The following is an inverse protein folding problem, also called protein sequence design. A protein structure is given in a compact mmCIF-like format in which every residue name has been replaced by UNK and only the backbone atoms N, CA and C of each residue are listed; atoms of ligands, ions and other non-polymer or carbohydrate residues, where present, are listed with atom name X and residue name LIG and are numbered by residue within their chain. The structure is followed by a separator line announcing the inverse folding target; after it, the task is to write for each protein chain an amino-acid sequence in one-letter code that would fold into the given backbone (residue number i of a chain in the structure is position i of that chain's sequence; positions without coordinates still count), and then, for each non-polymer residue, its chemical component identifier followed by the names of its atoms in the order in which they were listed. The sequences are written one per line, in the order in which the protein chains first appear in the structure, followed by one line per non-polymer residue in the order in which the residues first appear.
data_IF_094748268551
#
_entry.id   IF_094748268551
#
_cell.length_a   1.000
_cell.length_b   1.000
_cell.length_c   1.000
_cell.angle_alpha   90.00
_cell.angle_beta   90.00
_cell.angle_gamma   90.00
#
_symmetry.space_group_name_H-M   'P 1'
#
loop_
_entity.id
_entity.type
_entity.pdbx_description
1 polymer ?
#
# COMPACT_ATOMS: atom_id res chain seq x y z
N UNK A 1 19.01 3.65 22.08
CA UNK A 1 19.00 3.29 21.69
C UNK A 1 18.91 2.79 21.17
N UNK A 2 18.97 3.87 20.62
CA UNK A 2 18.67 2.96 20.26
C UNK A 2 18.44 2.72 18.13
N UNK A 3 19.11 2.08 17.87
CA UNK A 3 19.64 2.03 16.30
C UNK A 3 18.19 1.79 15.80
N UNK A 4 17.45 0.65 16.41
CA UNK A 4 16.13 0.04 15.77
C UNK A 4 15.22 0.77 15.75
N UNK A 5 15.28 1.97 16.53
CA UNK A 5 14.01 2.68 16.30
C UNK A 5 14.46 3.87 14.78
N UNK A 6 15.29 3.63 15.01
CA UNK A 6 15.86 4.91 14.35
C UNK A 6 14.98 4.30 12.44
N UNK A 7 15.84 3.21 12.64
CA UNK A 7 15.39 1.89 11.19
C UNK A 7 14.15 2.27 11.13
N UNK A 8 13.56 1.54 12.22
CA UNK A 8 12.04 1.85 12.37
C UNK A 8 11.21 3.52 11.75
N UNK A 9 11.83 3.87 12.08
CA UNK A 9 11.18 5.50 11.45
C UNK A 9 11.22 5.62 9.93
N UNK A 10 12.07 4.97 9.54
CA UNK A 10 12.17 5.37 7.91
C UNK A 10 11.47 4.87 6.98
N UNK A 11 10.71 3.86 7.45
CA UNK A 11 10.20 2.44 6.81
C UNK A 11 8.30 3.16 6.81
N UNK A 12 7.90 3.57 7.72
CA UNK A 12 6.52 3.78 7.84
C UNK A 12 5.94 4.85 8.56
N UNK A 13 5.60 5.98 8.53
CA UNK A 13 4.82 6.86 9.28
C UNK A 13 3.55 7.07 9.44
N UNK A 14 2.90 6.79 8.75
CA UNK A 14 1.26 6.95 8.25
C UNK A 14 0.44 5.27 8.67
N UNK A 15 1.19 4.51 7.82
CA UNK A 15 0.93 3.09 7.83
C UNK A 15 1.66 2.72 9.80
N UNK A 16 0.47 2.59 10.03
CA UNK A 16 0.84 2.05 11.40
C UNK A 16 2.05 0.50 11.75
N UNK A 17 2.70 0.69 12.28
CA UNK A 17 3.81 -0.45 12.50
C UNK A 17 2.90 -1.55 13.19
N UNK A 18 2.07 -1.39 14.12
CA UNK A 18 1.45 -2.68 14.63
C UNK A 18 0.37 -3.58 13.08
N UNK A 19 0.37 -2.17 12.32
CA UNK A 19 -0.41 -3.33 10.97
C UNK A 19 0.37 -4.11 10.41
N UNK A 20 1.78 -3.47 10.57
CA UNK A 20 2.94 -3.75 9.34
C UNK A 20 3.26 -4.98 9.58
N UNK A 21 3.08 -5.36 11.06
CA UNK A 21 3.15 -6.68 12.03
C UNK A 21 2.06 -7.84 11.88
N UNK A 22 1.02 -7.54 11.63
CA UNK A 22 -0.38 -8.40 11.78
C UNK A 22 -0.38 -8.61 10.45
N UNK A 23 0.78 -8.85 9.55
CA UNK A 23 0.48 -9.39 8.06
C UNK A 23 0.34 -10.80 8.37
N UNK A 24 -0.91 -11.61 7.90
CA UNK A 24 -0.98 -12.97 7.89
C UNK A 24 -0.79 -13.80 6.39
N UNK A 25 -0.41 -13.16 5.18
CA UNK A 25 0.02 -13.14 4.16
C UNK A 25 1.03 -12.92 3.72
N UNK A 26 1.92 -13.53 2.84
CA UNK A 26 3.14 -13.57 2.57
C UNK A 26 3.16 -14.21 1.23
N UNK A 27 3.57 -13.19 -0.27
CA UNK A 27 4.29 -13.89 -1.11
C UNK A 27 5.62 -13.15 -1.67
N UNK A 28 6.19 -14.31 -0.54
CA UNK A 28 7.69 -13.96 -0.64
C UNK A 28 8.56 -14.07 -2.18
N UNK A 29 9.94 -13.53 -1.80
CA UNK A 29 11.11 -13.03 -2.97
C UNK A 29 11.14 -14.40 -3.33
N UNK A 30 10.89 -13.98 -5.43
CA UNK A 30 11.09 -14.83 -6.35
C UNK A 30 9.73 -15.86 -6.45
N UNK A 31 9.03 -15.61 -5.14
CA UNK A 31 6.91 -16.34 -5.62
C UNK A 31 6.39 -15.53 -6.48
N UNK A 32 5.54 -16.09 -7.66
CA UNK A 32 4.31 -15.59 -7.87
C UNK A 32 3.41 -15.99 -7.72
N UNK A 33 2.75 -15.03 -7.66
CA UNK A 33 1.12 -15.58 -7.60
C UNK A 33 -0.05 -15.07 -8.27
N UNK A 34 -0.70 -15.63 -9.36
CA UNK A 34 -1.48 -15.22 -10.42
C UNK A 34 -2.94 -15.58 -9.85
N UNK A 35 -3.90 -14.54 -9.43
CA UNK A 35 -5.28 -14.85 -9.20
C UNK A 35 -5.73 -13.32 -8.28
N UNK A 36 -6.90 -13.61 -7.69
CA UNK A 36 -6.97 -12.64 -6.55
C UNK A 36 -6.89 -12.97 -5.25
N UNK A 37 -6.59 -11.90 -4.56
CA UNK A 37 -7.02 -12.02 -3.17
C UNK A 37 -7.83 -10.90 -2.40
N UNK A 38 -8.93 -11.72 -1.50
CA UNK A 38 -9.61 -10.61 -1.14
C UNK A 38 -9.92 -11.52 0.31
N UNK A 39 -10.68 -10.51 1.16
CA UNK A 39 -10.74 -10.16 2.28
C UNK A 39 -12.02 -9.44 2.57
N UNK A 40 -13.14 -10.49 3.93
CA UNK A 40 -13.95 -8.67 4.57
C UNK A 40 -13.36 -9.17 5.95
N UNK A 41 -12.26 -9.62 6.17
CA UNK A 41 -11.46 -9.37 7.65
C UNK A 41 -10.70 -8.18 7.63
N UNK A 42 -10.01 -7.93 8.76
CA UNK A 42 -8.91 -7.08 8.57
C UNK A 42 -8.00 -7.98 9.06
N UNK A 43 -7.32 -8.27 7.94
CA UNK A 43 -5.92 -8.86 7.90
C UNK A 43 -4.76 -8.15 6.99
N UNK A 44 -3.79 -8.67 7.05
CA UNK A 44 -2.69 -8.26 6.04
C UNK A 44 -2.52 -8.93 5.25
N UNK A 45 -1.59 -8.34 4.15
CA UNK A 45 -0.68 -8.98 3.31
C UNK A 45 0.41 -7.98 2.95
N UNK A 46 1.66 -9.16 2.68
CA UNK A 46 2.87 -8.12 2.04
C UNK A 46 3.15 -9.21 0.70
N UNK A 47 3.59 -8.12 0.19
CA UNK A 47 4.10 -8.65 -1.54
C UNK A 47 5.36 -8.27 -1.77
N UNK A 48 6.67 -9.53 -1.30
CA UNK A 48 8.19 -9.45 -1.92
C UNK A 48 8.14 -10.25 -3.04
N UNK A 49 7.52 -10.84 -4.02
CA UNK A 49 7.47 -11.17 -5.00
C UNK A 49 6.97 -10.81 -6.20
N UNK A 50 5.92 -11.46 -6.76
CA UNK A 50 5.19 -10.58 -7.89
C UNK A 50 3.57 -11.59 -7.81
N UNK A 51 2.89 -10.66 -7.68
CA UNK A 51 1.56 -10.69 -7.87
C UNK A 51 0.82 -10.26 -8.87
N UNK A 52 0.02 -10.91 -9.41
CA UNK A 52 -0.87 -10.48 -10.73
C UNK A 52 -1.97 -10.59 -10.67
N UNK A 53 -3.19 -9.99 -10.36
CA UNK A 53 -4.58 -10.02 -9.72
C UNK A 53 -4.94 -8.82 -9.14
N UNK A 54 -6.23 -8.97 -8.22
CA UNK A 54 -6.52 -7.82 -7.71
C UNK A 54 -6.11 -8.04 -6.34
N UNK A 55 -6.00 -7.19 -5.19
CA UNK A 55 -5.88 -7.28 -3.73
C UNK A 55 -6.93 -6.74 -3.23
N UNK A 56 -8.10 -6.74 -2.63
CA UNK A 56 -9.58 -6.50 -2.11
C UNK A 56 -9.53 -6.33 -0.75
N UNK A 57 -9.72 -5.94 0.22
CA UNK A 57 -9.82 -6.18 1.27
C UNK A 57 -11.59 -4.80 1.40
N UNK A 58 -12.61 -5.71 1.58
CA UNK A 58 -14.03 -5.02 1.66
C UNK A 58 -14.01 -4.03 3.04
N UNK A 59 -13.57 -4.53 3.52
CA UNK A 59 -13.06 -3.22 5.25
C UNK A 59 -11.84 -4.16 5.83
N UNK A 60 -11.47 -3.16 6.31
CA UNK A 60 -10.26 -2.98 7.26
C UNK A 60 -9.05 -3.14 6.11
N UNK A 61 -7.99 -3.67 6.62
CA UNK A 61 -7.04 -4.51 5.96
C UNK A 61 -5.97 -3.74 5.29
N UNK A 62 -4.55 -4.39 5.62
CA UNK A 62 -3.59 -3.55 5.20
C UNK A 62 -2.77 -4.18 3.82
N UNK A 63 -2.03 -3.41 3.11
CA UNK A 63 -1.28 -3.86 1.69
C UNK A 63 0.12 -3.52 2.09
N UNK A 64 1.18 -4.22 2.05
CA UNK A 64 2.37 -4.21 1.95
C UNK A 64 3.17 -4.70 1.19
N UNK A 65 3.66 -3.64 0.05
CA UNK A 65 4.43 -3.83 -1.41
C UNK A 65 5.83 -3.54 -1.01
N UNK A 66 6.52 -4.80 -0.84
CA UNK A 66 8.09 -4.92 -0.24
C UNK A 66 8.86 -4.11 -1.66
N UNK A 67 9.74 -3.51 -1.09
CA UNK A 67 11.06 -3.08 -2.12
C UNK A 67 10.97 -4.21 -3.38
N UNK A 68 11.21 -5.45 -3.25
CA UNK A 68 11.00 -6.21 -4.22
C UNK A 68 9.67 -6.43 -4.94
N UNK A 69 8.61 -6.38 -4.16
CA UNK A 69 7.70 -6.48 -4.66
C UNK A 69 7.15 -6.13 -6.13
N UNK A 70 6.23 -6.90 -7.02
CA UNK A 70 5.46 -6.24 -8.06
C UNK A 70 3.99 -6.91 -8.15
N UNK A 71 3.41 -5.74 -8.41
CA UNK A 71 1.81 -6.11 -8.49
C UNK A 71 1.44 -5.70 -10.24
N UNK A 72 0.76 -6.35 -10.29
CA UNK A 72 0.36 -6.07 -12.11
C UNK A 72 -1.07 -6.66 -12.48
N UNK A 73 -1.25 -6.11 -12.90
CA UNK A 73 -3.18 -5.76 -13.41
C UNK A 73 -3.94 -6.22 -12.45
N UNK A 74 -3.80 -4.88 -11.54
CA UNK A 74 -4.17 -5.11 -10.28
C UNK A 74 -5.45 -4.21 -9.96
N UNK A 75 -6.17 -3.79 -8.77
CA UNK A 75 -7.01 -3.33 -8.36
C UNK A 75 -6.71 -3.26 -6.84
N UNK A 76 -5.95 -2.41 -6.06
CA UNK A 76 -5.33 -2.62 -4.31
C UNK A 76 -6.91 -1.96 -3.66
N UNK A 77 -7.21 -2.67 -3.02
CA UNK A 77 -8.05 -1.83 -2.20
C UNK A 77 -8.18 -1.74 -0.80
N UNK A 78 -7.64 -1.52 0.30
CA UNK A 78 -7.63 -1.29 1.50
C UNK A 78 -7.78 -0.65 2.54
N UNK A 79 -7.56 -0.47 3.65
CA UNK A 79 -7.54 0.72 4.95
C UNK A 79 -6.10 1.19 4.70
N UNK A 80 -5.20 -0.13 4.71
CA UNK A 80 -3.84 1.05 4.40
C UNK A 80 -3.01 0.30 3.67
N UNK A 81 -1.98 1.09 3.03
CA UNK A 81 -1.30 1.15 1.67
C UNK A 81 -0.06 1.26 1.84
N UNK A 82 0.82 0.86 1.87
CA UNK A 82 2.00 0.63 2.07
C UNK A 82 2.95 0.45 0.93
N UNK A 83 3.24 1.31 -0.11
CA UNK A 83 4.34 1.02 -1.48
C UNK A 83 5.71 1.51 -1.37
N UNK A 84 6.49 0.31 -1.57
CA UNK A 84 8.09 0.42 -1.50
C UNK A 84 8.12 -0.30 -3.46
N UNK A 85 7.70 -1.33 -3.37
CA UNK A 85 8.04 -1.53 -4.94
C UNK A 85 7.51 -1.14 -5.71
N UNK A 86 6.67 -1.73 -6.77
CA UNK A 86 6.05 -1.29 -8.10
C UNK A 86 4.60 -1.92 -7.91
N UNK A 87 3.85 -1.39 -8.28
CA UNK A 87 2.43 -1.24 -9.00
C UNK A 87 1.86 -0.67 -9.74
N UNK A 88 1.83 -1.98 -11.24
CA UNK A 88 0.82 -0.95 -12.15
C UNK A 88 -0.31 -1.28 -11.86
N UNK A 89 -1.35 -0.64 -11.88
CA UNK A 89 -3.44 -0.66 -11.66
C UNK A 89 -3.58 0.46 -10.71
N UNK A 90 -4.67 0.38 -10.27
CA UNK A 90 -5.46 1.32 -9.20
C UNK A 90 -5.16 1.53 -8.10
N UNK A 91 -5.21 1.70 -6.82
CA UNK A 91 -5.25 2.01 -5.69
C UNK A 91 -6.21 2.95 -5.16
N UNK A 92 -7.09 1.88 -4.03
CA UNK A 92 -7.69 2.97 -2.86
C UNK A 92 -7.29 2.69 -1.53
N UNK A 93 -6.46 3.23 -0.74
CA UNK A 93 -6.83 3.94 0.07
C UNK A 93 -7.51 4.31 0.90
N UNK A 94 -8.34 3.71 1.92
CA UNK A 94 -9.63 4.30 2.78
C UNK A 94 -9.16 4.97 3.95
N UNK A 95 -7.77 4.74 4.70
CA UNK A 95 -7.17 5.74 6.11
C UNK A 95 -5.93 6.23 5.21
N UNK A 96 -4.95 5.70 5.15
CA UNK A 96 -3.50 5.68 4.92
C UNK A 96 -2.63 5.37 3.30
N UNK A 97 -2.55 6.41 2.45
CA UNK A 97 -1.09 5.78 1.76
C UNK A 97 -0.29 6.06 1.70
N UNK A 98 0.84 5.41 1.74
CA UNK A 98 2.16 5.63 2.09
C UNK A 98 2.77 5.25 1.19
N UNK A 99 3.79 6.16 0.20
CA UNK A 99 4.52 5.64 -0.92
C UNK A 99 5.92 6.24 -0.75
N UNK A 100 6.57 5.48 -0.36
CA UNK A 100 8.46 5.48 -0.03
C UNK A 100 9.30 5.67 -1.75
N UNK A 101 10.14 6.61 -1.58
CA UNK A 101 11.26 6.83 -2.37
C UNK A 101 11.47 5.54 -3.33
N UNK A 102 11.78 4.14 -2.77
CA UNK A 102 11.50 3.59 -4.46
C UNK A 102 10.53 2.98 -4.74
N UNK A 103 9.03 3.21 -4.34
CA UNK A 103 8.25 2.93 -5.49
C UNK A 103 7.50 3.81 -6.55
N UNK A 104 7.09 2.53 -6.91
CA UNK A 104 6.68 2.97 -8.50
C UNK A 104 5.50 2.50 -9.10
N UNK A 105 4.55 3.57 -8.78
CA UNK A 105 2.94 3.25 -9.17
C UNK A 105 3.01 4.06 -10.69
N UNK A 106 2.59 2.86 -11.31
CA UNK A 106 1.97 3.08 -13.11
C UNK A 106 0.25 3.05 -12.98
N UNK A 107 -0.24 4.12 -12.92
CA UNK A 107 -1.69 4.04 -12.68
C UNK A 107 -2.37 4.82 -11.72
N UNK A 108 -3.59 4.94 -11.38
CA UNK A 108 -4.42 5.97 -10.65
C UNK A 108 -4.46 5.48 -8.83
N UNK A 109 -3.78 6.06 -8.66
CA UNK A 109 -3.83 6.32 -6.80
C UNK A 109 -5.01 7.14 -5.92
N UNK A 110 -5.97 6.56 -4.96
CA UNK A 110 -6.66 7.18 -4.65
C UNK A 110 -6.83 7.02 -3.10
N UNK A 111 -7.00 8.53 -2.08
CA UNK A 111 -7.36 7.85 -0.77
C UNK A 111 -8.42 8.55 -0.18
N UNK A 112 -8.65 8.32 1.43
CA UNK A 112 -9.85 9.13 1.64
C UNK A 112 -9.83 9.68 2.63
N UNK A 113 -7.92 9.77 3.40
CA UNK A 113 -8.01 10.18 4.97
C UNK A 113 -6.09 11.33 4.35
N UNK A 114 -6.00 10.04 4.60
CA UNK A 114 -3.93 10.60 4.47
C UNK A 114 -2.90 10.03 3.45
N UNK A 115 -2.38 10.47 3.51
CA UNK A 115 -1.38 10.16 2.20
C UNK A 115 0.00 10.49 2.63
N UNK A 116 1.15 10.18 2.26
CA UNK A 116 2.69 10.76 2.35
C UNK A 116 3.43 9.78 0.99
N UNK A 117 3.53 10.79 0.11
CA UNK A 117 4.27 10.66 -1.01
C UNK A 117 5.73 11.24 -1.14
N UNK A 118 6.59 10.41 -1.19
CA UNK A 118 8.48 10.86 -1.09
C UNK A 118 8.59 11.45 -2.21
N UNK A 119 9.21 12.34 -1.80
CA UNK A 119 9.74 12.75 -3.32
C UNK A 119 10.46 12.11 -4.27
N UNK A 120 10.92 11.65 -4.02
CA UNK A 120 11.25 10.27 -4.86
C UNK A 120 10.78 9.25 -5.52
N UNK A 121 9.80 8.87 -5.32
CA UNK A 121 8.26 7.97 -5.45
C UNK A 121 8.11 8.90 -7.12
N UNK A 122 7.97 7.62 -7.63
CA UNK A 122 7.46 7.69 -9.52
C UNK A 122 6.44 7.29 -9.16
N UNK A 123 5.80 8.51 -9.62
CA UNK A 123 3.74 7.90 -10.19
C UNK A 123 3.58 8.32 -11.38
N UNK A 124 2.94 7.55 -12.03
CA UNK A 124 2.67 7.92 -13.77
C UNK A 124 1.18 7.51 -13.77
N UNK A 125 0.15 8.74 -13.58
CA UNK A 125 -1.16 8.63 -13.31
C UNK A 125 -1.44 9.81 -12.23
N UNK A 126 -2.55 9.43 -11.95
CA UNK A 126 -3.68 10.27 -11.33
C UNK A 126 -3.53 10.03 -9.42
N UNK A 127 -3.40 11.29 -8.72
CA UNK A 127 -3.40 11.08 -7.59
C UNK A 127 -4.38 11.71 -6.87
N UNK A 128 -5.74 11.05 -6.40
CA UNK A 128 -7.03 11.58 -5.94
C UNK A 128 -7.20 11.61 -5.19
N UNK A 129 -7.57 12.65 -4.02
CA UNK A 129 -7.90 12.67 -2.55
C UNK A 129 -9.58 12.39 -2.69
N UNK A 130 -10.55 11.21 -2.39
CA UNK A 130 -11.45 10.64 -2.17
C UNK A 130 -12.47 11.17 -1.29
N UNK A 131 -11.60 12.10 0.07
CA UNK A 131 -12.79 12.58 1.13
C UNK A 131 -13.74 13.51 0.61
N UNK A 132 -13.72 13.86 2.04
CA UNK A 132 -15.25 15.15 1.91
C UNK A 132 -14.18 16.48 2.00
N UNK A 133 -14.17 16.95 1.03
CA UNK A 133 -13.57 18.24 0.70
C UNK A 133 -14.16 19.51 0.87
N UNK A 134 -15.58 19.51 1.21
CA UNK A 134 -16.55 20.61 1.74
C UNK A 134 -16.51 20.73 3.01
N UNK A 135 -16.78 19.35 4.05
CA UNK A 135 -16.09 19.11 5.37
C UNK A 135 -14.94 19.78 5.62
N UNK A 136 -13.84 19.12 5.08
CA UNK A 136 -12.49 19.61 5.35
C UNK A 136 -12.27 20.69 5.48
N UNK A 137 -13.06 22.16 4.06
CA UNK A 137 -12.41 23.10 4.15
C UNK A 137 -13.48 23.84 5.26
N UNK A 138 -14.20 23.45 6.10
CA UNK A 138 -15.05 23.76 7.04
C UNK A 138 -14.79 24.31 8.27
#
# INVERSE_FOLDING_TARGET
MNNADKTNNNIARLVPAERLKAISSLIGEGAVFDGSFQSSKDLGIKVDGKLIGNIVFDQGGAVHIGATGVVENTSIEADYVFIEGKVKGTIVARKSLEITGSATVIGDASYDALIDVHPRARIRGKLEYRGDVDAAAS
#
